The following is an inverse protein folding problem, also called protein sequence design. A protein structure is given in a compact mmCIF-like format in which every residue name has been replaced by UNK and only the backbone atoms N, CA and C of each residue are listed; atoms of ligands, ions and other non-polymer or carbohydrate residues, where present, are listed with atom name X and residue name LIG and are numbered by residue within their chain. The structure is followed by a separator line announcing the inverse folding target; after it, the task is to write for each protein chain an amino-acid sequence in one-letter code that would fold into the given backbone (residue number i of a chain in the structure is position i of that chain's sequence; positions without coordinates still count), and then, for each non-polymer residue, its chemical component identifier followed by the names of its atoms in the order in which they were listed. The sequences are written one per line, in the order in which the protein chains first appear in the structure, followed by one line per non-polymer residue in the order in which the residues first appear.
data_IF_740624498405
#
_entry.id   IF_740624498405
#
_cell.length_a   1.000
_cell.length_b   1.000
_cell.length_c   1.000
_cell.angle_alpha   90.00
_cell.angle_beta   90.00
_cell.angle_gamma   90.00
#
_symmetry.space_group_name_H-M   'P 1'
#
loop_
_entity.id
_entity.type
_entity.pdbx_description
1 polymer ?
#
# COMPACT_ATOMS: atom_id res chain seq x y z
N UNK A 1 4.79 0.07 -8.20
CA UNK A 1 3.81 -0.21 -7.36
C UNK A 1 3.74 0.15 -5.63
N UNK A 2 2.87 0.17 -5.07
CA UNK A 2 2.38 0.85 -4.05
C UNK A 2 3.21 0.12 -2.90
N UNK A 3 4.18 1.20 -1.73
CA UNK A 3 5.29 1.11 -1.17
C UNK A 3 6.86 1.36 -1.96
N UNK A 4 6.74 1.41 -3.04
CA UNK A 4 7.55 1.10 -4.19
C UNK A 4 8.18 -0.29 -4.44
N UNK A 5 9.41 -0.56 -5.13
CA UNK A 5 9.75 -1.77 -6.37
C UNK A 5 9.88 -2.74 -4.82
N UNK A 6 10.42 -2.49 -3.73
CA UNK A 6 10.46 -3.72 -2.45
C UNK A 6 9.25 -3.67 -1.79
N UNK A 7 8.21 -2.73 -2.11
CA UNK A 7 6.92 -2.74 -0.94
C UNK A 7 7.10 -2.49 0.25
N UNK A 8 8.44 -2.01 0.83
CA UNK A 8 8.66 -1.84 2.04
C UNK A 8 8.34 -0.49 2.56
N UNK A 9 8.01 0.99 1.58
CA UNK A 9 7.75 2.12 1.81
C UNK A 9 9.41 2.61 2.65
N UNK A 10 10.34 2.18 1.81
CA UNK A 10 12.29 2.81 2.28
C UNK A 10 12.41 3.37 0.74
N UNK A 11 12.53 4.38 0.59
CA UNK A 11 13.12 4.96 -0.74
C UNK A 11 14.81 4.53 -1.10
N UNK A 12 14.89 4.71 -1.99
CA UNK A 12 16.53 4.17 -2.99
C UNK A 12 17.02 5.71 -2.48
N UNK A 13 18.46 5.85 -2.16
CA UNK A 13 19.30 6.90 -1.80
C UNK A 13 19.46 7.36 0.15
N UNK A 14 19.71 8.28 0.23
CA UNK A 14 20.06 9.09 1.53
C UNK A 14 19.27 9.92 2.05
N UNK A 15 18.46 10.92 1.20
CA UNK A 15 18.48 12.35 1.13
C UNK A 15 16.97 12.53 0.67
N UNK A 16 15.50 12.85 1.43
CA UNK A 16 14.70 13.77 0.93
C UNK A 16 14.72 14.74 1.37
N UNK A 17 13.20 16.44 1.25
CA UNK A 17 13.07 16.97 1.66
C UNK A 17 12.90 17.04 3.09
N UNK A 18 13.35 17.80 4.29
CA UNK A 18 12.92 17.64 5.54
C UNK A 18 11.76 19.10 5.74
N UNK A 19 12.20 19.92 5.25
CA UNK A 19 11.31 21.66 5.05
C UNK A 19 10.47 21.51 4.12
N UNK A 20 9.33 22.22 3.79
CA UNK A 20 8.92 22.90 3.09
C UNK A 20 7.56 23.14 3.54
N UNK A 21 6.66 24.31 2.57
CA UNK A 21 5.65 24.90 2.99
C UNK A 21 4.62 24.53 1.79
N UNK A 22 3.50 25.49 1.62
CA UNK A 22 2.64 24.98 0.36
C UNK A 22 3.05 25.59 -0.92
N UNK A 23 4.40 26.36 -0.87
CA UNK A 23 5.09 27.04 -1.81
C UNK A 23 6.49 26.88 -1.81
N UNK A 24 7.29 26.70 -0.61
CA UNK A 24 8.92 26.35 -0.61
C UNK A 24 8.87 25.13 -0.93
N UNK A 25 10.09 24.55 -1.53
CA UNK A 25 10.37 23.41 -1.80
C UNK A 25 9.13 22.63 -2.64
N UNK A 26 8.37 23.10 -2.94
CA UNK A 26 7.85 22.62 -4.05
C UNK A 26 8.01 22.43 -5.21
N UNK A 27 8.58 21.74 -5.85
CA UNK A 27 8.80 21.39 -7.37
C UNK A 27 7.45 21.71 -8.38
N UNK A 28 6.33 20.75 -8.07
CA UNK A 28 5.07 21.48 -8.90
C UNK A 28 4.05 20.90 -7.74
N UNK A 29 2.87 21.48 -8.18
CA UNK A 29 1.46 20.86 -7.46
C UNK A 29 0.55 20.88 -8.72
N UNK A 30 -0.01 19.62 -8.61
CA UNK A 30 -0.97 19.21 -10.09
C UNK A 30 -2.43 19.16 -9.40
N UNK A 31 -3.24 19.75 -10.02
CA UNK A 31 -4.57 19.73 -9.56
C UNK A 31 -4.91 17.74 -10.25
N UNK A 32 -5.76 16.92 -9.10
CA UNK A 32 -6.19 16.00 -10.11
C UNK A 32 -7.62 15.71 -9.97
N UNK A 33 -8.08 15.36 -11.22
CA UNK A 33 -9.16 15.42 -11.75
C UNK A 33 -9.99 14.44 -10.84
N UNK A 34 -11.16 14.24 -10.85
CA UNK A 34 -11.87 13.56 -9.83
C UNK A 34 -11.69 13.12 -8.66
N UNK A 35 -11.83 11.61 -8.18
CA UNK A 35 -11.83 11.58 -6.61
C UNK A 35 -10.66 10.18 -6.76
N UNK A 36 -10.17 10.11 -5.62
CA UNK A 36 -9.43 8.96 -5.10
C UNK A 36 -8.23 9.18 -4.17
N UNK A 37 -8.10 7.63 -3.76
CA UNK A 37 -7.05 7.36 -2.88
C UNK A 37 -5.75 7.01 -3.09
N UNK A 38 -5.45 6.31 -3.87
CA UNK A 38 -4.50 5.74 -4.46
C UNK A 38 -3.34 6.79 -4.46
N UNK A 39 -2.15 5.46 -3.84
CA UNK A 39 -0.95 6.65 -3.41
C UNK A 39 -0.02 6.90 -5.10
N UNK A 40 0.94 7.95 -5.36
CA UNK A 40 1.31 8.36 -6.61
C UNK A 40 2.18 6.38 -6.78
N UNK A 41 2.75 6.26 -7.92
CA UNK A 41 4.11 5.49 -7.95
C UNK A 41 4.40 6.37 -9.61
N UNK A 42 6.11 6.19 -9.53
CA UNK A 42 6.78 6.60 -10.05
C UNK A 42 7.87 5.87 -10.71
N UNK A 43 7.79 5.98 -12.00
CA UNK A 43 8.70 4.89 -13.20
C UNK A 43 9.28 5.66 -14.48
N UNK A 44 10.17 5.76 -14.27
CA UNK A 44 11.05 6.57 -15.25
C UNK A 44 10.64 7.73 -14.82
N UNK A 45 10.37 8.39 -16.17
CA UNK A 45 10.19 10.27 -16.02
C UNK A 45 8.69 10.63 -16.34
N UNK A 46 8.20 9.52 -14.98
CA UNK A 46 6.41 9.64 -15.01
C UNK A 46 6.35 9.38 -13.99
N UNK A 47 4.86 9.56 -13.26
CA UNK A 47 3.92 9.55 -12.06
C UNK A 47 2.97 9.18 -12.63
N UNK A 48 2.31 8.21 -12.11
CA UNK A 48 1.00 7.77 -12.21
C UNK A 48 -0.07 7.93 -11.38
N UNK A 49 -1.36 7.80 -11.40
CA UNK A 49 -2.40 7.88 -10.15
C UNK A 49 -3.55 7.24 -10.72
N UNK A 50 -4.28 6.67 -10.03
CA UNK A 50 -5.84 6.38 -10.25
C UNK A 50 -6.51 7.05 -10.20
N UNK A 51 -7.99 7.77 -10.32
CA UNK A 51 -8.61 8.88 -10.31
C UNK A 51 -10.30 7.64 -10.61
N UNK A 52 -11.32 8.51 -9.93
CA UNK A 52 -12.83 8.06 -10.50
C UNK A 52 -13.53 9.43 -10.66
N UNK A 53 -14.32 9.88 -11.22
CA UNK A 53 -15.26 10.36 -11.63
C UNK A 53 -16.97 10.13 -11.58
N UNK A 54 -17.27 10.33 -10.62
CA UNK A 54 -18.64 9.42 -10.22
C UNK A 54 -19.82 9.69 -10.59
N UNK A 55 -19.99 11.12 -11.32
CA UNK A 55 -20.79 11.65 -12.27
C UNK A 55 -21.14 10.35 -13.22
N UNK A 56 -19.75 10.54 -14.21
CA UNK A 56 -19.68 9.76 -15.25
C UNK A 56 -19.75 8.46 -15.37
N UNK A 57 -19.47 7.62 -13.76
CA UNK A 57 -19.03 6.65 -13.52
C UNK A 57 -17.60 5.79 -14.26
N UNK A 58 -16.81 6.73 -14.26
CA UNK A 58 -15.76 6.52 -15.10
C UNK A 58 -14.36 6.12 -13.65
N UNK A 59 -13.58 5.09 -14.41
CA UNK A 59 -11.94 4.83 -13.95
C UNK A 59 -11.28 5.09 -14.38
N UNK A 60 -10.40 6.08 -13.59
CA UNK A 60 -9.29 6.73 -14.96
C UNK A 60 -8.06 6.23 -14.03
N UNK A 61 -6.75 6.02 -15.28
CA UNK A 61 -5.51 6.01 -14.95
C UNK A 61 -5.22 7.78 -15.45
N UNK A 62 -4.16 8.41 -14.47
CA UNK A 62 -3.38 9.46 -15.39
C UNK A 62 -2.01 9.33 -15.25
N UNK A 63 -1.60 9.81 -16.04
CA UNK A 63 0.00 9.68 -16.25
C UNK A 63 0.63 11.43 -16.13
N UNK A 64 1.52 11.76 -15.72
CA UNK A 64 1.87 12.82 -15.12
C UNK A 64 3.52 12.81 -15.88
N UNK A 65 4.19 14.12 -16.78
CA UNK A 65 5.92 13.80 -16.36
C UNK A 65 6.27 14.61 -15.21
N UNK A 66 7.27 13.60 -14.68
CA UNK A 66 7.92 13.72 -13.13
C UNK A 66 8.18 14.81 -13.02
N UNK A 67 9.19 15.53 -14.30
CA UNK A 67 9.61 16.67 -13.88
C UNK A 67 8.64 18.17 -14.13
N UNK A 68 7.70 18.61 -14.76
CA UNK A 68 7.53 19.73 -15.11
C UNK A 68 5.83 18.88 -14.27
N UNK A 69 5.19 18.03 -13.77
CA UNK A 69 3.98 18.07 -13.23
C UNK A 69 3.12 17.62 -13.95
N UNK A 70 3.08 18.12 -15.53
CA UNK A 70 2.46 18.37 -16.74
C UNK A 70 1.49 16.94 -17.06
N UNK A 71 0.17 17.22 -17.27
CA UNK A 71 -0.25 15.77 -17.64
C UNK A 71 -0.10 15.20 -19.28
N UNK A 72 0.54 14.34 -18.92
CA UNK A 72 0.92 13.77 -20.60
C UNK A 72 -0.78 13.29 -20.80
N UNK A 73 -1.66 12.36 -20.08
CA UNK A 73 -2.40 11.80 -20.62
C UNK A 73 -3.55 11.53 -19.26
N UNK A 74 -4.72 11.82 -19.60
CA UNK A 74 -5.87 11.59 -18.60
C UNK A 74 -6.72 10.09 -19.31
N UNK A 75 -6.96 8.94 -19.01
CA UNK A 75 -7.38 8.19 -19.92
C UNK A 75 -9.03 7.10 -19.01
N UNK A 76 -9.57 7.06 -19.64
CA UNK A 76 -10.86 5.91 -18.86
C UNK A 76 -10.43 4.49 -19.11
N UNK A 77 -10.20 3.56 -18.05
CA UNK A 77 -9.43 2.52 -17.99
C UNK A 77 -11.07 1.81 -18.23
N UNK A 78 -12.23 1.86 -16.94
CA UNK A 78 -13.24 1.68 -16.86
C UNK A 78 -14.29 2.07 -17.04
N UNK A 79 -15.84 2.43 -17.22
CA UNK A 79 -16.67 2.58 -16.82
C UNK A 79 -17.78 1.77 -16.36
N UNK A 80 -18.01 2.05 -15.03
CA UNK A 80 -19.96 0.88 -14.76
C UNK A 80 -19.84 1.21 -13.52
N UNK A 81 -20.70 0.86 -12.59
CA UNK A 81 -21.28 0.65 -11.93
C UNK A 81 -20.46 1.42 -10.21
N UNK A 82 -21.05 2.42 -9.49
CA UNK A 82 -19.87 2.58 -8.16
C UNK A 82 -20.36 0.81 -7.39
N UNK A 83 -19.34 0.85 -6.80
CA UNK A 83 -19.29 -0.15 -5.85
C UNK A 83 -19.69 0.35 -4.60
N UNK A 84 -20.60 -0.85 -3.42
CA UNK A 84 -20.82 -0.27 -2.17
C UNK A 84 -19.42 0.28 -1.41
N UNK A 85 -19.13 1.26 -0.95
CA UNK A 85 -17.80 1.63 0.20
C UNK A 85 -17.65 2.43 0.95
N UNK A 86 -17.28 2.66 2.01
CA UNK A 86 -17.29 3.30 3.31
C UNK A 86 -16.51 4.95 2.78
N UNK A 87 -16.93 5.69 3.60
CA UNK A 87 -17.07 6.98 2.98
C UNK A 87 -15.70 7.54 3.18
N UNK A 88 -14.49 6.53 3.61
CA UNK A 88 -13.20 7.14 3.68
C UNK A 88 -12.58 6.47 2.20
N UNK A 89 -13.29 5.83 1.88
CA UNK A 89 -12.93 4.92 0.70
C UNK A 89 -13.16 5.36 -0.67
N UNK A 90 -12.86 5.68 -2.21
CA UNK A 90 -13.20 5.51 -3.28
C UNK A 90 -12.82 4.54 -3.92
N UNK A 91 -13.80 4.85 -5.47
CA UNK A 91 -13.48 4.01 -6.64
C UNK A 91 -11.82 3.75 -7.04
N UNK A 92 -11.52 4.50 -6.43
CA UNK A 92 -9.75 4.98 -7.14
C UNK A 92 -8.67 4.55 -6.02
N UNK A 93 -9.37 3.91 -5.03
CA UNK A 93 -7.99 4.16 -3.80
C UNK A 93 -7.03 2.46 -4.23
N UNK A 94 -7.31 1.37 -5.33
CA UNK A 94 -6.16 0.73 -5.36
C UNK A 94 -4.93 1.69 -6.01
N UNK A 95 -3.94 1.48 -5.82
CA UNK A 95 -2.67 2.45 -6.12
C UNK A 95 -2.60 1.32 -7.62
N UNK A 96 -1.77 1.60 -8.73
CA UNK A 96 -1.53 0.78 -9.61
C UNK A 96 -0.28 0.37 -9.89
N UNK A 97 0.74 -0.65 -10.40
CA UNK A 97 1.33 -0.97 -10.62
C UNK A 97 2.22 -0.83 -12.24
N UNK A 98 3.46 -0.91 -12.66
CA UNK A 98 4.18 -1.12 -13.65
C UNK A 98 5.04 -1.96 -14.17
N UNK A 99 5.63 -2.76 -14.33
CA UNK A 99 6.57 -2.87 -14.74
C UNK A 99 8.09 -2.32 -16.24
N UNK A 100 7.34 -1.32 -16.26
CA UNK A 100 7.65 -0.47 -17.28
C UNK A 100 7.65 -0.76 -18.63
N UNK A 101 6.41 -0.93 -19.04
CA UNK A 101 6.09 -1.65 -20.14
C UNK A 101 4.51 -0.98 -20.58
N UNK A 102 3.52 -1.68 -18.92
CA UNK A 102 2.44 -1.34 -18.92
C UNK A 102 2.35 -1.30 -17.52
N UNK A 103 0.99 -0.18 -17.08
CA UNK A 103 0.08 0.04 -16.34
C UNK A 103 -0.92 -0.80 -16.05
N UNK A 104 -0.84 -1.17 -15.00
CA UNK A 104 -1.72 -2.46 -14.19
C UNK A 104 -2.96 -1.75 -13.34
N UNK A 105 -3.89 -1.82 -13.05
CA UNK A 105 -5.18 -1.00 -12.72
C UNK A 105 -5.98 -2.13 -11.61
N UNK A 106 -6.79 -1.76 -10.89
CA UNK A 106 -7.69 -2.83 -10.29
C UNK A 106 -8.65 -1.91 -9.71
N UNK A 107 -10.12 -2.10 -10.16
CA UNK A 107 -11.17 -1.58 -9.92
C UNK A 107 -12.03 -2.24 -9.45
N UNK A 108 -13.33 -2.05 -9.39
CA UNK A 108 -14.73 -2.45 -8.68
C UNK A 108 -15.46 -2.33 -9.47
N UNK A 109 -16.52 -1.84 -10.57
CA UNK A 109 -17.60 -2.43 -10.90
C UNK A 109 -19.22 -3.25 -10.55
N UNK A 110 -19.88 -2.32 -9.50
CA UNK A 110 -20.15 -2.70 -8.41
C UNK A 110 -20.54 -4.06 -7.89
N UNK A 111 -20.14 -5.17 -8.17
CA UNK A 111 -19.82 -6.28 -7.61
C UNK A 111 -19.11 -7.02 -8.42
N UNK A 112 -18.36 -6.67 -9.51
CA UNK A 112 -17.13 -7.25 -10.31
C UNK A 112 -15.61 -6.46 -10.28
N UNK A 113 -15.05 -7.23 -10.22
CA UNK A 113 -13.21 -6.78 -9.85
C UNK A 113 -12.80 -6.73 -11.70
N UNK A 114 -12.20 -5.81 -11.75
CA UNK A 114 -11.95 -5.41 -13.08
C UNK A 114 -10.47 -5.15 -12.59
N UNK A 115 -9.50 -6.22 -13.87
CA UNK A 115 -8.32 -5.85 -13.76
C UNK A 115 -7.81 -5.41 -15.61
N UNK A 116 -7.42 -4.54 -15.68
CA UNK A 116 -6.74 -3.81 -16.68
C UNK A 116 -5.29 -3.73 -16.45
N UNK A 117 -4.38 -3.65 -17.58
CA UNK A 117 -3.42 -3.52 -18.28
C UNK A 117 -3.62 -2.22 -19.15
N UNK A 118 -2.55 -1.17 -19.05
CA UNK A 118 -2.81 0.40 -19.76
C UNK A 118 -0.85 -0.10 -20.54
N UNK A 119 -1.32 0.38 -22.19
CA UNK A 119 0.27 0.56 -22.36
C UNK A 119 0.79 1.76 -22.16
N UNK A 120 2.21 2.44 -22.25
CA UNK A 120 2.74 3.46 -22.09
C UNK A 120 2.06 5.06 -22.61
N UNK A 121 1.49 5.04 -23.47
CA UNK A 121 0.35 5.93 -24.63
C UNK A 121 -0.90 6.12 -24.48
N UNK A 122 -1.36 5.19 -22.85
CA UNK A 122 -2.89 5.27 -22.18
C UNK A 122 -4.08 4.49 -22.94
N UNK A 123 -3.03 3.59 -24.41
CA UNK A 123 -4.17 2.87 -24.73
C UNK A 123 -4.85 1.56 -23.53
N UNK A 124 -5.43 1.07 -23.06
CA UNK A 124 -5.99 -0.25 -22.86
C UNK A 124 -5.80 -1.40 -23.80
N UNK A 125 -4.40 -2.36 -23.24
CA UNK A 125 -4.15 -3.49 -23.95
C UNK A 125 -4.80 -4.64 -24.19
N UNK A 126 -5.53 -4.66 -22.50
CA UNK A 126 -6.26 -5.90 -22.32
C UNK A 126 -7.22 -5.08 -20.99
N UNK A 127 -8.58 -5.74 -20.45
CA UNK A 127 -9.19 -5.86 -19.38
C UNK A 127 -9.97 -7.13 -19.33
N UNK A 128 -9.61 -7.75 -17.83
CA UNK A 128 -10.56 -8.98 -17.22
C UNK A 128 -10.97 -8.90 -16.50
N UNK A 129 -12.05 -9.57 -16.08
CA UNK A 129 -12.90 -9.86 -14.87
C UNK A 129 -12.73 -11.50 -13.81
N UNK A 130 -11.58 -11.61 -13.35
CA UNK A 130 -11.14 -12.15 -12.56
C UNK A 130 -12.19 -13.36 -11.44
N UNK A 131 -12.98 -12.43 -11.23
CA UNK A 131 -14.38 -12.70 -10.33
C UNK A 131 -15.23 -11.64 -9.61
N UNK A 132 -16.03 -12.26 -9.17
CA UNK A 132 -17.03 -10.97 -8.34
C UNK A 132 -16.38 -10.69 -7.05
N UNK A 133 -16.86 -9.42 -6.70
CA UNK A 133 -15.74 -8.69 -5.71
C UNK A 133 -17.71 -8.03 -4.90
N UNK A 134 -17.07 -8.27 -3.69
CA UNK A 134 -18.10 -7.25 -2.71
C UNK A 134 -17.76 -7.67 -1.20
N UNK A 135 -17.36 -6.29 -0.93
CA UNK A 135 -17.18 -5.38 0.57
C UNK A 135 -17.53 -4.76 0.84
N UNK A 136 -18.38 -3.81 2.18
CA UNK A 136 -18.85 -3.22 2.28
C UNK A 136 -18.54 -2.04 2.60
N UNK A 137 -16.76 -2.11 2.81
CA UNK A 137 -15.63 -1.09 2.79
C UNK A 137 -15.15 -0.75 1.49
N UNK A 138 -15.77 -1.45 0.27
CA UNK A 138 -15.43 -0.84 -1.50
C UNK A 138 -13.86 -2.19 -1.54
N UNK A 139 -13.38 -1.51 -2.15
CA UNK A 139 -11.82 -2.14 -2.58
C UNK A 139 -10.48 -1.13 -2.56
N UNK A 140 -9.45 -1.66 -2.05
CA UNK A 140 -7.91 -0.75 -2.04
C UNK A 140 -6.87 -1.87 -1.98
N UNK A 141 -6.80 -2.73 -2.04
CA UNK A 141 -5.91 -3.60 -2.18
C UNK A 141 -4.70 -3.53 -3.82
N UNK A 142 -3.84 -3.18 -3.75
CA UNK A 142 -3.11 -2.98 -4.84
C UNK A 142 -2.46 -3.88 -5.54
N UNK A 143 -2.48 -4.07 -7.14
CA UNK A 143 -1.82 -5.10 -7.73
C UNK A 143 -0.24 -5.45 -7.57
N UNK A 144 0.19 -6.37 -7.32
CA UNK A 144 1.76 -6.98 -7.25
C UNK A 144 2.25 -7.48 -8.11
N UNK A 145 3.51 -6.81 -9.24
CA UNK A 145 4.13 -7.37 -10.21
C UNK A 145 4.84 -8.67 -9.36
N UNK A 146 4.61 -10.21 -10.50
CA UNK A 146 4.93 -11.54 -9.91
C UNK A 146 5.26 -12.12 -10.93
N UNK A 147 6.50 -12.25 -11.62
CA UNK A 147 7.06 -13.37 -12.69
C UNK A 147 6.28 -12.87 -13.47
N UNK A 148 6.48 -11.58 -14.67
CA UNK A 148 5.78 -11.46 -15.45
C UNK A 148 4.25 -11.43 -15.40
N UNK A 149 3.52 -11.57 -14.60
CA UNK A 149 2.05 -11.28 -14.44
C UNK A 149 1.80 -10.07 -12.69
N UNK A 150 0.75 -10.29 -13.32
CA UNK A 150 -0.07 -8.65 -11.44
C UNK A 150 -0.80 -9.98 -11.04
N UNK A 151 -0.15 -10.14 -9.64
CA UNK A 151 -1.30 -10.70 -8.69
C UNK A 151 -2.37 -9.63 -8.25
N UNK A 152 -3.57 -10.13 -7.95
CA UNK A 152 -4.16 -9.08 -7.38
C UNK A 152 -5.04 -10.42 -6.10
N UNK A 153 -5.07 -9.15 -5.31
CA UNK A 153 -5.87 -9.63 -4.15
C UNK A 153 -7.60 -9.45 -3.89
N UNK A 154 -8.33 -10.56 -3.89
CA UNK A 154 -9.96 -10.72 -4.37
C UNK A 154 -10.59 -11.28 -2.87
N UNK A 155 -9.66 -10.72 -1.84
CA UNK A 155 -10.36 -11.16 -0.48
C UNK A 155 -11.75 -10.30 -0.37
N UNK A 156 -12.59 -11.13 -0.05
CA UNK A 156 -14.09 -10.48 0.08
C UNK A 156 -15.17 -11.58 0.69
N UNK A 157 -16.03 -11.12 0.74
CA UNK A 157 -17.42 -11.64 1.88
C UNK A 157 -18.37 -12.57 0.81
N UNK A 158 -17.59 -13.97 0.57
CA UNK A 158 -18.27 -14.66 -0.38
C UNK A 158 -17.80 -15.02 -1.40
N UNK A 159 -16.50 -16.02 -1.66
CA UNK A 159 -15.71 -16.12 -2.92
C UNK A 159 -14.43 -15.69 -3.10
N UNK A 160 -13.81 -15.61 -1.83
CA UNK A 160 -12.56 -15.08 -1.61
C UNK A 160 -11.35 -15.95 -2.54
N UNK A 161 -10.58 -14.94 -3.06
CA UNK A 161 -9.58 -15.36 -4.28
C UNK A 161 -8.28 -14.58 -4.07
N UNK A 162 -7.24 -15.30 -3.90
CA UNK A 162 -6.29 -14.51 -4.69
C UNK A 162 -5.69 -15.30 -6.44
N UNK A 163 -5.32 -14.29 -7.02
CA UNK A 163 -5.22 -14.49 -8.75
C UNK A 163 -3.73 -13.86 -9.01
N UNK A 164 -3.26 -15.00 -9.95
CA UNK A 164 -1.75 -13.98 -10.85
C UNK A 164 -2.98 -14.51 -12.06
N UNK A 165 -2.48 -13.41 -13.02
CA UNK A 165 -2.94 -13.04 -14.47
C UNK A 165 -1.77 -12.36 -15.13
N UNK A 166 -1.67 -13.43 -16.34
CA UNK A 166 -0.77 -12.99 -16.99
C UNK A 166 -0.21 -11.54 -17.43
N UNK A 167 0.66 -10.84 -17.26
CA UNK A 167 0.62 -9.13 -17.63
C UNK A 167 0.74 -9.10 -19.01
N UNK A 168 1.06 -9.72 -20.01
CA UNK A 168 1.07 -9.36 -21.53
C UNK A 168 -0.75 -9.59 -21.86
N UNK A 169 -1.50 -10.58 -21.46
CA UNK A 169 -2.67 -10.75 -22.20
C UNK A 169 -3.75 -10.95 -21.08
N UNK A 170 -3.74 -11.21 -19.76
CA UNK A 170 -4.74 -11.03 -18.97
C UNK A 170 -5.21 -12.42 -18.53
N UNK A 171 -4.31 -13.08 -19.00
CA UNK A 171 -4.74 -14.65 -18.31
C UNK A 171 -4.67 -15.31 -17.22
N UNK A 172 -5.47 -15.60 -16.40
CA UNK A 172 -5.23 -16.34 -15.25
C UNK A 172 -3.89 -17.51 -15.07
N UNK A 173 -3.01 -16.68 -14.61
CA UNK A 173 -2.05 -18.23 -14.52
C UNK A 173 -2.51 -19.35 -13.18
N UNK A 174 -2.51 -19.00 -12.45
CA UNK A 174 -2.96 -19.51 -10.77
C UNK A 174 -4.20 -18.32 -10.00
N UNK A 175 -4.75 -19.70 -9.09
CA UNK A 175 -6.04 -18.94 -8.04
C UNK A 175 -5.16 -19.61 -6.95
N UNK A 176 -5.17 -18.66 -5.98
CA UNK A 176 -5.48 -19.55 -4.53
C UNK A 176 -6.63 -19.29 -4.12
N UNK A 177 -7.71 -20.02 -3.15
CA UNK A 177 -8.67 -20.08 -2.65
C UNK A 177 -8.06 -19.81 -1.22
N UNK A 178 -8.51 -18.74 0.08
CA UNK A 178 -8.46 -18.74 1.37
C UNK A 178 -9.15 -19.54 2.20
N UNK A 179 -9.05 -20.40 3.21
CA UNK A 179 -9.92 -20.86 4.05
C UNK A 179 -11.32 -20.50 4.46
N UNK A 180 -11.06 -19.20 4.22
CA UNK A 180 -12.33 -18.67 4.66
C UNK A 180 -12.73 -17.68 3.90
N UNK A 181 -13.95 -17.41 3.17
CA UNK A 181 -14.31 -16.22 2.72
C UNK A 181 -14.73 -15.19 3.57
N UNK A 182 -13.50 -14.06 4.08
CA UNK A 182 -13.50 -13.20 4.32
C UNK A 182 -12.74 -11.57 3.72
N UNK A 183 -13.56 -10.31 3.98
CA UNK A 183 -12.77 -9.35 3.30
C UNK A 183 -11.86 -8.56 4.13
N UNK A 184 -10.55 -8.56 3.40
CA UNK A 184 -9.12 -8.14 3.31
C UNK A 184 -8.85 -7.40 2.72
N UNK A 185 -7.87 -6.28 3.17
CA UNK A 185 -7.78 -5.43 2.26
C UNK A 185 -6.15 -4.99 1.99
N UNK A 186 -5.33 -5.64 2.67
CA UNK A 186 -3.90 -5.89 2.82
C UNK A 186 -3.30 -6.21 1.06
N UNK A 187 -2.52 -5.71 0.83
CA UNK A 187 -1.86 -5.87 -0.09
C UNK A 187 -0.55 -6.65 0.18
N UNK A 188 -0.33 -7.54 -0.99
CA UNK A 188 0.09 -9.04 -0.93
C UNK A 188 2.05 -8.07 -1.14
N UNK A 189 2.72 -9.04 -0.20
CA UNK A 189 4.35 -9.03 -0.64
C UNK A 189 5.28 -10.05 -0.98
N UNK A 190 5.78 -9.84 -1.82
CA UNK A 190 7.15 -10.55 -2.29
C UNK A 190 7.67 -10.64 -2.02
N UNK A 191 8.55 -11.90 -1.41
CA UNK A 191 10.26 -11.58 -0.27
C UNK A 191 10.66 -13.02 -0.54
N UNK A 192 12.25 -12.79 -0.28
CA UNK A 192 13.02 -13.93 -0.27
C UNK A 192 13.01 -14.52 1.31
N UNK A 193 12.17 -15.57 1.34
CA UNK A 193 12.25 -15.77 2.80
C UNK A 193 13.37 -16.99 3.57
N UNK A 194 14.55 -17.05 3.85
CA UNK A 194 15.40 -17.74 4.07
C UNK A 194 16.18 -18.55 2.78
N UNK A 195 16.36 -17.67 1.81
CA UNK A 195 16.62 -18.41 0.20
C UNK A 195 15.44 -18.45 -0.84
N UNK A 196 14.16 -19.12 0.27
CA UNK A 196 13.47 -19.31 -1.11
C UNK A 196 12.31 -17.79 -1.21
N UNK A 197 11.92 -17.51 -2.87
CA UNK A 197 10.62 -16.47 -2.67
C UNK A 197 9.46 -16.83 -2.57
N UNK A 198 8.80 -15.94 -1.68
CA UNK A 198 7.39 -16.37 -1.27
C UNK A 198 6.78 -15.09 -1.89
N UNK A 199 5.57 -15.58 -1.57
CA UNK A 199 4.39 -14.28 -1.63
C UNK A 199 3.92 -14.28 -0.24
N UNK A 200 3.76 -13.28 0.99
CA UNK A 200 3.03 -13.29 2.08
C UNK A 200 1.86 -12.23 1.97
N UNK A 201 1.16 -13.09 2.42
CA UNK A 201 -0.62 -11.81 2.70
C UNK A 201 -1.05 -12.20 4.06
N UNK A 202 -1.35 -10.99 4.11
CA UNK A 202 -2.36 -11.19 5.39
C UNK A 202 -3.82 -10.93 4.83
N UNK A 203 -4.85 -12.18 5.37
CA UNK A 203 -6.03 -11.68 5.01
C UNK A 203 -7.16 -13.43 5.67
N UNK A 204 -8.05 -13.35 5.97
CA UNK A 204 -9.42 -14.20 5.98
C UNK A 204 -8.64 -15.02 7.38
N UNK A 205 -8.53 -14.39 8.36
CA UNK A 205 -8.15 -14.88 9.98
C UNK A 205 -6.75 -15.47 9.86
N UNK A 206 -5.76 -15.01 8.59
CA UNK A 206 -4.52 -15.80 8.49
C UNK A 206 -3.66 -14.80 8.09
N UNK A 207 -2.24 -15.21 8.39
CA UNK A 207 -1.25 -14.63 7.49
C UNK A 207 -0.82 -15.70 6.92
N UNK A 208 -0.17 -15.74 5.59
CA UNK A 208 0.60 -17.35 4.50
C UNK A 208 1.08 -16.85 4.21
N UNK A 209 1.92 -17.93 3.68
CA UNK A 209 3.22 -17.80 2.73
C UNK A 209 2.74 -18.77 1.28
N UNK A 210 2.87 -18.03 -0.03
CA UNK A 210 2.27 -18.88 -0.79
C UNK A 210 3.38 -18.89 -1.81
N UNK A 211 3.75 -20.15 -2.70
CA UNK A 211 4.51 -20.35 -3.18
C UNK A 211 4.11 -19.10 -4.79
N UNK A 212 5.62 -18.07 -5.30
CA UNK A 212 4.75 -18.08 -6.26
C UNK A 212 4.48 -17.71 -7.61
N UNK A 213 4.91 -19.43 -7.80
CA UNK A 213 4.76 -19.68 -9.42
C UNK A 213 3.64 -20.60 -9.28
N UNK A 214 3.25 -21.23 -8.55
CA UNK A 214 2.21 -21.94 -8.47
C UNK A 214 0.91 -21.63 -7.48
N UNK A 215 0.96 -20.72 -6.40
CA UNK A 215 -0.06 -20.39 -5.95
C UNK A 215 -0.24 -21.16 -4.31
N UNK A 216 0.37 -22.63 -4.67
CA UNK A 216 0.28 -23.28 -3.21
C UNK A 216 0.21 -22.46 -2.16
N UNK A 217 -0.29 -22.78 -1.08
CA UNK A 217 0.36 -22.10 0.33
C UNK A 217 1.18 -23.22 1.05
N UNK A 218 2.20 -22.92 1.04
CA UNK A 218 3.83 -23.34 2.16
C UNK A 218 3.40 -23.14 3.65
N UNK A 219 2.71 -22.24 4.04
CA UNK A 219 2.93 -22.40 5.65
C UNK A 219 1.72 -21.23 6.09
N UNK A 220 1.18 -21.11 7.59
CA UNK A 220 -0.12 -20.49 7.71
C UNK A 220 0.25 -19.96 9.06
N UNK A 221 -0.18 -18.80 9.85
CA UNK A 221 -0.05 -18.23 11.11
C UNK A 221 -1.70 -17.73 11.14
N UNK A 222 -2.53 -18.85 12.20
CA UNK A 222 -4.10 -17.68 12.90
C UNK A 222 -3.89 -16.29 13.27
N UNK A 223 -4.84 -15.77 13.45
CA UNK A 223 -4.28 -14.03 13.45
C UNK A 223 -3.56 -13.55 13.25
N UNK A 224 -3.43 -12.51 13.80
CA UNK A 224 -3.89 -12.16 15.09
C UNK A 224 -5.10 -11.76 15.29
N UNK A 225 -6.01 -11.41 14.30
CA UNK A 225 -7.35 -10.73 13.78
C UNK A 225 -8.36 -11.39 13.17
N UNK A 226 -8.93 -11.11 12.32
CA UNK A 226 -9.74 -11.17 11.23
C UNK A 226 -9.81 -10.65 9.79
N UNK A 227 -10.00 -9.70 10.12
CA UNK A 227 -9.30 -8.53 8.75
C UNK A 227 -8.41 -7.59 8.86
N UNK A 228 -7.53 -7.86 7.49
CA UNK A 228 -6.54 -7.03 7.61
C UNK A 228 -6.63 -6.08 6.36
N UNK A 229 -5.88 -4.67 6.49
CA UNK A 229 -5.64 -3.84 5.87
C UNK A 229 -4.60 -3.50 5.63
N UNK A 230 -3.36 -3.36 6.99
CA UNK A 230 -2.39 -3.35 6.90
C UNK A 230 -1.31 -4.24 5.91
N UNK A 231 -0.12 -4.08 5.26
CA UNK A 231 0.53 -4.95 4.62
C UNK A 231 1.45 -5.31 5.36
N UNK A 232 1.78 -7.11 5.17
CA UNK A 232 2.91 -7.69 6.44
C UNK A 232 4.41 -6.76 5.97
N UNK A 233 4.93 -6.40 7.31
CA UNK A 233 6.50 -5.71 6.80
C UNK A 233 7.04 -6.95 7.86
N UNK A 234 8.40 -7.30 6.40
CA UNK A 234 9.33 -7.85 6.18
C UNK A 234 10.83 -7.61 6.56
N UNK A 235 11.53 -8.42 7.30
CA UNK A 235 12.72 -8.65 7.46
C UNK A 235 13.44 -9.18 9.09
N UNK A 236 14.84 -8.14 9.47
CA UNK A 236 14.60 -9.00 10.70
C UNK A 236 14.73 -10.76 11.18
N UNK A 237 14.83 -11.30 9.80
CA UNK A 237 13.88 -12.87 10.23
C UNK A 237 12.64 -12.90 10.56
N UNK A 238 12.21 -11.99 10.53
CA UNK A 238 10.61 -11.82 11.19
C UNK A 238 9.43 -11.42 9.55
N UNK A 239 8.53 -11.78 10.32
CA UNK A 239 7.28 -11.16 9.15
C UNK A 239 6.19 -10.65 10.53
N UNK A 240 6.17 -9.56 10.25
CA UNK A 240 4.96 -8.20 11.17
C UNK A 240 3.61 -8.53 10.57
N UNK A 241 2.65 -8.98 10.81
CA UNK A 241 1.26 -9.16 10.32
C UNK A 241 0.26 -7.90 11.58
N UNK A 242 -0.52 -6.93 11.04
CA UNK A 242 -1.13 -6.19 11.64
C UNK A 242 -2.49 -6.21 11.33
N UNK A 243 -3.79 -6.62 12.01
CA UNK A 243 -4.97 -6.12 11.74
C UNK A 243 -5.74 -5.77 12.28
N UNK A 244 -7.26 -4.74 12.51
CA UNK A 244 -8.12 -4.02 12.83
C UNK A 244 -9.06 -4.48 13.28
N UNK A 245 -9.89 -5.77 13.08
CA UNK A 245 -10.92 -6.17 13.17
C UNK A 245 -11.45 -7.25 13.63
N UNK A 246 -11.82 -8.03 14.37
CA UNK A 246 -12.82 -7.05 15.24
C UNK A 246 -11.73 -6.40 16.71
N UNK A 247 -10.54 -6.17 16.72
CA UNK A 247 -9.63 -5.62 17.28
C UNK A 247 -8.63 -5.38 16.78
N UNK A 248 -7.66 -4.87 17.10
CA UNK A 248 -6.24 -3.86 16.43
C UNK A 248 -5.46 -4.76 17.47
N UNK A 249 -4.90 -5.48 16.34
CA UNK A 249 -3.45 -6.68 16.83
C UNK A 249 -2.45 -6.48 16.07
N UNK A 250 -1.37 -7.14 16.57
CA UNK A 250 -0.38 -7.66 15.69
C UNK A 250 0.62 -9.10 15.88
N UNK A 251 1.27 -9.20 15.25
CA UNK A 251 2.06 -10.31 15.89
C UNK A 251 3.33 -10.58 14.86
N UNK A 252 4.82 -10.94 15.73
CA UNK A 252 5.61 -11.26 14.77
C UNK A 252 5.90 -13.15 14.58
N UNK A 253 6.26 -13.07 13.39
CA UNK A 253 6.54 -14.67 12.88
C UNK A 253 7.61 -15.02 12.64
N UNK A 254 8.00 -16.08 13.53
CA UNK A 254 9.38 -16.23 12.92
C UNK A 254 9.38 -16.81 11.74
N UNK A 255 10.11 -16.15 10.49
CA UNK A 255 10.64 -16.91 9.29
C UNK A 255 11.15 -18.62 9.07
N UNK A 256 10.27 -18.81 7.99
CA UNK A 256 10.76 -20.08 7.76
C UNK A 256 9.96 -21.30 8.38
N UNK A 257 9.59 -22.47 7.73
CA UNK A 257 8.53 -23.30 8.26
C UNK A 257 7.86 -23.79 7.20
N UNK A 258 6.82 -24.65 7.16
CA UNK A 258 5.79 -25.28 6.68
C UNK A 258 4.77 -25.78 7.45
N UNK A 259 3.62 -25.75 6.56
CA UNK A 259 2.66 -25.80 7.36
C UNK A 259 1.95 -24.89 8.45
N UNK A 260 1.30 -25.51 9.21
CA UNK A 260 0.79 -24.65 10.62
C UNK A 260 1.88 -24.24 11.54
N UNK A 261 2.06 -22.56 11.39
CA UNK A 261 2.79 -22.35 12.20
C UNK A 261 2.77 -21.86 13.43
N UNK A 262 1.34 -21.64 13.70
CA UNK A 262 0.82 -20.87 15.09
C UNK A 262 1.71 -20.38 15.90
N UNK A 263 1.65 -21.82 16.81
CA UNK A 263 2.47 -22.29 17.79
C UNK A 263 3.63 -22.63 17.70
N UNK A 264 4.07 -22.52 17.05
CA UNK A 264 5.75 -22.59 16.74
C UNK A 264 6.59 -21.36 16.29
N UNK A 265 5.91 -20.76 15.40
CA UNK A 265 6.67 -19.45 15.12
C UNK A 265 5.78 -17.75 15.40
N UNK A 266 4.96 -17.77 15.79
CA UNK A 266 4.50 -16.59 16.99
C UNK A 266 6.02 -16.49 17.62
N UNK A 267 6.43 -15.09 17.49
CA UNK A 267 7.49 -14.76 18.71
C UNK A 267 6.51 -13.80 19.79
N UNK A 268 5.54 -12.84 19.14
CA UNK A 268 5.29 -12.08 20.44
C UNK A 268 3.84 -11.56 19.36
N UNK A 269 2.91 -11.71 20.52
CA UNK A 269 1.72 -10.63 19.80
C UNK A 269 1.34 -9.47 20.62
N UNK A 270 1.06 -8.41 20.26
CA UNK A 270 0.19 -7.02 21.03
C UNK A 270 -1.20 -6.83 20.22
N UNK A 271 -1.91 -6.25 21.69
CA UNK A 271 -2.96 -6.26 21.53
C UNK A 271 -3.07 -4.25 22.04
N UNK A 272 -3.82 -3.13 22.04
CA UNK A 272 -3.81 -2.06 21.95
C UNK A 272 -2.77 -1.20 20.58
N UNK A 273 -3.62 -0.08 20.82
CA UNK A 273 -2.78 1.03 19.79
C UNK A 273 -1.83 0.23 18.24
N UNK A 274 -2.39 -0.48 18.17
CA UNK A 274 -1.88 -1.08 16.46
C UNK A 274 -2.46 -0.79 15.68
N UNK A 275 -2.42 -0.02 14.45
CA UNK A 275 -2.79 0.06 13.14
C UNK A 275 -4.24 -0.98 12.65
N UNK A 276 -4.86 -0.24 12.57
CA UNK A 276 -6.06 -0.99 10.98
C UNK A 276 -5.41 -0.67 9.95
N UNK A 277 -5.50 0.79 9.64
CA UNK A 277 -5.09 0.71 7.98
C UNK A 277 -3.99 1.29 8.08
N UNK A 278 -3.18 1.84 8.22
CA UNK A 278 -1.37 2.75 8.51
C UNK A 278 -0.47 1.00 8.22
N UNK A 279 0.23 1.02 6.97
CA UNK A 279 0.79 -0.07 7.55
C UNK A 279 2.15 0.31 7.74
N UNK A 280 2.70 -0.36 8.91
CA UNK A 280 3.86 0.20 9.78
C UNK A 280 5.10 0.21 9.03
N UNK A 281 6.35 0.82 8.95
CA UNK A 281 7.26 1.12 8.41
C UNK A 281 8.41 0.51 9.45
N UNK A 282 9.25 -1.10 9.10
CA UNK A 282 10.13 -1.57 9.42
C UNK A 282 11.63 -0.84 8.93
N UNK A 283 11.98 0.03 9.35
CA UNK A 283 13.25 0.96 9.05
C UNK A 283 14.42 0.29 9.76
N UNK A 284 15.35 -0.36 9.57
CA UNK A 284 16.89 -1.00 9.80
C UNK A 284 16.17 -1.98 11.29
N UNK A 285 16.52 -1.47 12.59
CA UNK A 285 16.13 -2.12 13.84
C UNK A 285 15.08 -1.61 14.40
N UNK A 286 14.08 -0.42 13.75
CA UNK A 286 13.06 0.36 14.81
C UNK A 286 11.91 -0.62 13.72
N UNK A 287 10.63 -0.62 14.34
CA UNK A 287 9.57 -0.45 13.70
C UNK A 287 8.70 0.48 14.07
N UNK A 288 8.51 1.50 12.96
CA UNK A 288 7.75 2.94 13.33
C UNK A 288 6.20 2.38 13.30
N UNK A 289 5.49 2.67 13.62
CA UNK A 289 3.92 2.12 13.94
C UNK A 289 2.93 3.60 14.18
N UNK A 290 2.41 4.18 13.75
CA UNK A 290 1.05 4.85 13.35
C UNK A 290 -0.21 3.85 13.51
N UNK A 291 -1.35 4.11 14.37
CA UNK A 291 -2.91 3.83 14.50
C UNK A 291 -3.49 4.91 13.73
N UNK A 292 -4.77 4.91 13.61
CA UNK A 292 -5.53 5.24 13.01
C UNK A 292 -6.13 6.62 13.86
N UNK A 293 -5.67 6.75 15.21
CA UNK A 293 -6.10 8.11 16.09
C UNK A 293 -4.89 8.68 16.22
N UNK A 294 -3.58 8.56 15.64
CA UNK A 294 -2.24 9.44 15.66
C UNK A 294 -1.85 8.96 16.47
N UNK A 295 -1.68 7.95 17.21
CA UNK A 295 -0.77 7.36 18.48
C UNK A 295 0.00 6.73 17.39
N UNK A 296 1.59 7.68 17.99
CA UNK A 296 2.59 6.66 17.25
C UNK A 296 3.55 5.89 18.63
N UNK A 297 4.02 4.85 17.67
CA UNK A 297 4.76 4.03 18.56
C UNK A 297 6.16 3.40 18.05
N UNK A 298 7.22 3.57 18.68
CA UNK A 298 8.61 2.89 17.93
C UNK A 298 8.48 1.66 18.85
N UNK A 299 8.65 0.37 18.15
CA UNK A 299 9.06 -0.74 18.64
C UNK A 299 10.24 -1.35 18.42
N UNK A 300 10.86 -2.59 19.22
CA UNK A 300 11.82 -2.94 19.00
C UNK A 300 11.82 -4.67 18.48
N UNK A 301 11.49 -4.67 16.97
CA UNK A 301 10.86 -5.69 15.76
C UNK A 301 10.89 -7.03 16.40
N UNK A 302 12.69 -6.98 17.35
CA UNK A 302 12.61 -8.58 17.72
C UNK A 302 12.11 -9.14 19.29
N UNK A 303 12.06 -8.49 19.79
CA UNK A 303 11.35 -8.44 21.41
C UNK A 303 10.22 -7.99 21.25
N UNK A 304 9.45 -7.46 20.43
CA UNK A 304 8.27 -6.51 20.33
C UNK A 304 8.19 -5.22 21.61
N UNK A 305 9.41 -5.49 22.23
CA UNK A 305 9.28 -4.12 23.46
C UNK A 305 8.81 -3.04 22.53
N UNK A 306 7.81 -1.77 23.36
CA UNK A 306 7.56 -0.56 23.12
C UNK A 306 8.40 -0.05 23.40
N UNK A 307 9.69 1.18 22.68
CA UNK A 307 10.96 1.85 23.20
C UNK A 307 10.00 3.39 23.56
N UNK A 308 9.15 3.75 22.99
CA UNK A 308 8.77 4.96 22.69
C UNK A 308 6.84 5.12 22.30
N UNK A 309 6.05 5.34 23.10
CA UNK A 309 4.90 5.82 22.48
C UNK A 309 4.14 6.98 22.90
N UNK A 310 4.13 7.71 22.15
CA UNK A 310 2.94 9.17 22.22
C UNK A 310 1.93 9.32 21.51
N UNK A 311 1.16 10.51 21.62
CA UNK A 311 -0.01 11.48 20.57
C UNK A 311 0.66 12.37 19.91
N UNK A 312 0.71 11.54 18.32
CA UNK A 312 1.62 12.22 17.23
C UNK A 312 0.42 13.38 16.97
N UNK A 313 -0.83 13.73 17.05
CA UNK A 313 -1.78 14.59 16.85
C UNK A 313 -3.06 13.73 15.83
N UNK A 314 -3.41 14.36 14.64
CA UNK A 314 -4.48 14.17 13.89
C UNK A 314 -4.61 12.85 13.61
N UNK A 315 -5.46 11.99 12.90
CA UNK A 315 -5.99 11.33 12.45
C UNK A 315 -4.95 10.38 11.61
N UNK A 316 -4.66 9.35 11.10
CA UNK A 316 -3.79 8.59 9.88
C UNK A 316 -4.00 7.66 9.64
N UNK A 317 -4.41 7.75 7.98
CA UNK A 317 -4.92 6.91 6.98
C UNK A 317 -3.75 6.70 6.10
N UNK A 318 -2.76 7.61 6.06
CA UNK A 318 -1.33 7.56 5.40
C UNK A 318 -0.15 6.40 5.66
N UNK A 319 0.41 5.40 5.24
CA UNK A 319 1.19 4.50 6.02
C UNK A 319 2.94 5.85 6.07
N UNK A 320 3.56 5.69 6.79
CA UNK A 320 4.34 5.79 7.00
C UNK A 320 5.96 5.46 6.20
N UNK A 321 6.40 6.44 5.58
CA UNK A 321 7.65 6.55 4.18
C UNK A 321 9.10 6.83 4.75
N UNK A 322 10.16 6.31 4.63
CA UNK A 322 11.32 6.36 5.07
C UNK A 322 11.95 6.61 3.83
N UNK A 323 13.33 7.15 4.70
CA UNK A 323 14.72 7.50 3.66
C UNK A 323 16.06 7.90 4.30
N UNK A 324 17.41 7.30 4.12
CA UNK A 324 18.33 7.60 4.33
C UNK A 324 17.87 7.56 6.06
N UNK A 325 17.91 8.19 7.11
CA UNK A 325 18.12 8.23 8.76
C UNK A 325 16.62 8.86 8.99
N UNK A 326 15.52 9.13 8.06
CA UNK A 326 14.32 9.81 8.38
C UNK A 326 12.64 9.03 7.85
N UNK A 327 12.01 9.33 8.60
CA UNK A 327 10.46 8.68 8.54
C UNK A 327 9.77 9.87 8.80
N UNK A 328 8.58 10.00 7.59
CA UNK A 328 7.53 11.13 7.52
C UNK A 328 6.42 10.34 7.75
N UNK A 329 5.89 11.04 8.41
CA UNK A 329 4.25 10.68 9.31
C UNK A 329 3.05 11.27 8.43
N UNK A 330 2.46 11.33 7.59
CA UNK A 330 1.19 12.53 7.30
C UNK A 330 -0.08 12.17 8.42
N UNK A 331 -0.74 13.00 8.51
CA UNK A 331 -2.14 13.12 9.26
C UNK A 331 -2.95 13.19 8.03
N UNK A 332 -4.44 12.77 8.39
CA UNK A 332 -5.22 13.19 7.19
C UNK A 332 -5.27 14.79 7.22
N UNK A 333 -4.84 15.63 8.40
CA UNK A 333 -4.84 17.23 8.15
C UNK A 333 -4.00 17.68 6.65
N UNK A 334 -2.86 16.99 6.03
CA UNK A 334 -1.94 17.13 5.59
C UNK A 334 -0.81 17.60 6.30
N UNK A 335 -0.48 17.74 7.89
CA UNK A 335 0.38 18.11 8.91
C UNK A 335 1.77 16.82 8.72
N UNK A 336 2.74 16.87 8.12
CA UNK A 336 4.13 15.95 8.17
C UNK A 336 4.63 15.76 9.28
N UNK A 337 4.82 15.04 9.95
CA UNK A 337 6.17 14.84 11.19
C UNK A 337 7.09 14.32 10.50
N UNK A 338 8.19 14.98 10.30
CA UNK A 338 9.85 13.90 9.67
C UNK A 338 10.69 13.68 11.32
N UNK A 339 10.65 12.68 11.65
CA UNK A 339 11.32 11.95 12.46
C UNK A 339 12.59 11.69 12.33
N UNK A 340 13.54 11.64 13.02
CA UNK A 340 14.65 10.39 12.78
C UNK A 340 14.49 9.15 13.32
N UNK A 341 14.81 8.51 12.48
CA UNK A 341 14.66 6.69 12.62
C UNK A 341 15.90 6.38 14.07
N UNK A 342 15.13 6.65 14.89
CA UNK A 342 15.46 6.08 16.25
C UNK A 342 14.34 5.90 17.30
N UNK A 343 14.98 5.72 19.10
CA UNK A 343 13.71 5.03 19.70
C UNK A 343 13.32 6.55 20.47
N UNK A 344 13.92 7.61 20.06
CA UNK A 344 13.49 8.84 20.47
C UNK A 344 11.97 9.65 20.63
N UNK A 345 11.96 9.65 19.16
CA UNK A 345 11.03 10.49 18.07
C UNK A 345 11.29 11.35 17.94
N UNK A 346 12.97 11.71 17.86
CA UNK A 346 13.29 13.17 17.48
C UNK A 346 12.58 14.11 16.56
N UNK A 347 12.17 15.06 16.22
CA UNK A 347 11.05 15.79 15.24
C UNK A 347 12.17 16.35 14.64
N UNK A 348 12.12 16.38 13.42
CA UNK A 348 13.32 16.70 12.70
C UNK A 348 12.79 18.31 12.10
N UNK A 349 11.37 18.21 11.88
CA UNK A 349 10.39 18.53 11.32
C UNK A 349 8.67 19.11 11.18
N UNK A 350 8.50 20.13 10.96
CA UNK A 350 6.88 19.45 10.78
C UNK A 350 6.41 20.36 9.48
N UNK A 351 5.62 19.89 8.47
CA UNK A 351 5.22 20.85 7.29
C UNK A 351 4.05 20.20 7.27
N UNK A 352 3.32 21.46 6.44
CA UNK A 352 1.65 21.49 6.03
C UNK A 352 1.88 21.69 4.86
N UNK A 353 0.74 20.59 3.91
CA UNK A 353 0.26 21.08 2.70
C UNK A 353 -1.38 21.73 2.38
N UNK A 354 -1.76 21.67 4.09
CA UNK A 354 -3.25 22.53 3.93
C UNK A 354 -4.40 21.94 2.91
N UNK A 355 -4.07 20.27 2.73
CA UNK A 355 -5.32 19.59 2.19
C UNK A 355 -5.12 18.42 2.92
N UNK A 356 -6.08 17.54 2.66
CA UNK A 356 -6.50 15.91 3.54
C UNK A 356 -5.66 15.29 2.36
N UNK A 357 -4.75 14.61 3.30
CA UNK A 357 -3.63 13.20 3.08
C UNK A 357 -4.01 12.00 3.32
N UNK A 358 -4.48 11.59 2.97
CA UNK A 358 -4.83 10.00 3.27
C UNK A 358 -3.74 9.18 2.11
N UNK A 359 -3.46 9.27 1.03
CA UNK A 359 -2.89 8.34 0.33
C UNK A 359 -1.14 7.88 1.21
N UNK A 360 -0.99 7.14 0.68
CA UNK A 360 0.76 7.04 1.14
C UNK A 360 1.41 7.75 0.53
N UNK A 361 3.10 8.55 0.57
CA UNK A 361 3.61 9.40 -0.21
C UNK A 361 4.52 8.14 -0.86
N UNK A 362 4.98 8.41 -2.04
CA UNK A 362 6.24 7.54 -2.78
C UNK A 362 7.16 8.75 -2.73
N UNK A 363 8.56 7.99 -2.68
CA UNK A 363 10.26 8.64 -2.36
C UNK A 363 10.90 8.18 -3.58
N UNK A 364 11.11 9.15 -4.53
CA UNK A 364 12.01 9.07 -5.94
C UNK A 364 13.18 9.49 -6.10
N UNK A 365 14.07 9.32 -6.21
CA UNK A 365 15.37 10.13 -6.44
C UNK A 365 15.33 11.62 -5.72
N UNK A 366 15.31 11.00 -4.53
CA UNK A 366 15.49 12.60 -3.32
C UNK A 366 13.91 13.64 -3.26
N UNK A 367 12.92 13.22 -3.81
CA UNK A 367 11.71 13.79 -3.65
C UNK A 367 10.49 12.74 -3.20
N UNK A 368 10.03 13.44 -2.52
CA UNK A 368 8.46 13.02 -2.28
C UNK A 368 7.12 13.57 -3.12
N UNK A 369 6.76 12.44 -3.85
CA UNK A 369 5.43 12.79 -4.14
C UNK A 369 4.38 12.52 -3.43
N UNK A 370 3.43 13.56 -3.22
CA UNK A 370 2.12 12.91 -2.05
C UNK A 370 0.75 13.41 -2.58
N UNK A 371 -0.67 12.84 -2.96
CA UNK A 371 -1.26 12.76 -2.98
C UNK A 371 -2.01 13.38 -1.91
N UNK A 372 -2.52 14.68 -2.19
CA UNK A 372 -3.98 14.86 -1.55
C UNK A 372 -5.66 14.85 -1.70
N UNK A 373 -5.75 15.46 -1.17
CA UNK A 373 -7.77 15.47 -1.50
C UNK A 373 -7.52 15.81 -3.55
N UNK A 374 -6.78 17.03 -3.56
CA UNK A 374 -7.50 18.00 -5.20
C UNK A 374 -6.07 17.74 -5.63
N UNK A 375 -4.83 17.69 -5.17
CA UNK A 375 -3.53 17.46 -6.02
C UNK A 375 -2.44 16.17 -5.49
N UNK A 376 -1.71 16.40 -6.65
CA UNK A 376 -0.55 15.62 -6.24
C UNK A 376 0.77 16.83 -6.13
N UNK A 377 1.11 16.40 -5.83
CA UNK A 377 2.55 17.18 -4.90
C UNK A 377 3.91 16.50 -5.52
N UNK A 378 4.80 17.48 -6.03
CA UNK A 378 6.28 17.02 -5.70
C UNK A 378 7.78 17.80 -5.07
N UNK A 379 7.51 17.47 -3.87
CA UNK A 379 8.06 18.13 -3.00
C UNK A 379 10.02 17.79 -3.02
N UNK A 380 10.38 18.89 -3.05
CA UNK A 380 12.05 18.48 -3.40
C UNK A 380 12.51 19.00 -4.53
N UNK A 381 13.70 19.38 -5.01
CA UNK A 381 14.61 19.16 -6.38
C UNK A 381 15.36 18.26 -6.65
N UNK A 382 15.44 17.88 -7.32
CA UNK A 382 15.99 16.62 -7.70
C UNK A 382 17.78 16.97 -7.72
N UNK A 383 18.18 16.42 -7.02
CA UNK A 383 19.87 16.69 -7.25
C UNK A 383 20.29 16.02 -8.76
N UNK A 384 20.48 16.86 -9.44
CA UNK A 384 21.30 16.60 -10.53
C UNK A 384 22.74 15.77 -10.86
#
# INVERSE_FOLDING_TARGET
MWRGPRGDGIGIGDEAPTSWTTTENISWKTPIPGDGRSSPIVCGDSVFVTTSQNESLSRRLIRLDRNSGSIIWDVEVHSGAIEKQHKFNTCASSTPATDGTRIYCVFVDDKKMVVSAVDWDGKVAWSVSPGGFYASHGFAASPVLCDGGVLVNGHQDGGAFVVLLDGAIGDEKWRYKPDTDLRSFSTPVLANIKGSRQLILSGAKQTVGLDPESGEKIWWVDGPTEKFVCTPSIGLGHIFSFGGSPSERACAIRQGGQGDLTKTNVVWTKERSMPYVPTPLLMGKYLHIVNDAGIYSCVEPVSGDVLKTLRKGGNTYSSPVGIGDKVYLFDDTGLCTVIRNNDSYEIIATNMLDELVQASPAISNGSLYVRSERHLWKIGKEKL
#
